data_IF_028193804193
#
_entry.id   IF_028193804193
#
_cell.length_a   1.000
_cell.length_b   1.000
_cell.length_c   1.000
_cell.angle_alpha   90.00
_cell.angle_beta   90.00
_cell.angle_gamma   90.00
#
_symmetry.space_group_name_H-M   'P 1'
#
loop_
_entity.id
_entity.type
_entity.pdbx_description
1 polymer ?
#
# COMPACT_ATOMS: atom_id res chain seq x y z
N UNK A 1 -7.61 -15.28 -12.23
CA UNK A 1 -7.08 -15.13 -10.93
C UNK A 1 -6.07 -14.08 -11.20
N UNK A 2 -6.60 -13.21 -11.69
CA UNK A 2 -5.34 -12.00 -12.31
C UNK A 2 -4.19 -11.94 -11.52
N UNK A 3 -2.85 -12.22 -11.74
CA UNK A 3 -1.52 -11.73 -10.78
C UNK A 3 -1.51 -10.93 -10.24
N UNK A 4 -2.51 -9.25 -10.83
CA UNK A 4 -2.26 -8.24 -10.30
C UNK A 4 -3.10 -8.06 -8.76
N UNK A 5 -3.91 -8.94 -8.52
CA UNK A 5 -4.85 -8.84 -7.17
C UNK A 5 -4.22 -9.51 -6.10
N UNK A 6 -2.93 -10.70 -6.33
CA UNK A 6 -2.30 -11.06 -5.56
C UNK A 6 -1.48 -10.35 -4.86
N UNK A 7 -0.38 -9.52 -5.40
CA UNK A 7 0.41 -8.10 -5.24
C UNK A 7 -0.16 -7.48 -4.72
N UNK A 8 -1.36 -6.96 -4.39
CA UNK A 8 -2.33 -5.61 -3.11
C UNK A 8 -1.60 -6.18 -2.43
N UNK A 9 -1.74 -6.99 -1.27
CA UNK A 9 -1.68 -6.75 -0.34
C UNK A 9 0.08 -7.31 0.31
N UNK A 10 0.65 -7.72 -1.03
CA UNK A 10 1.55 -7.40 -0.50
C UNK A 10 2.62 -6.03 -0.48
N UNK A 11 2.10 -5.17 -1.47
CA UNK A 11 2.06 -3.74 -1.49
C UNK A 11 1.76 -2.93 -0.09
N UNK A 12 0.51 -2.66 0.37
CA UNK A 12 0.03 -2.49 1.14
C UNK A 12 1.23 -2.78 3.00
N UNK A 13 1.49 -4.32 2.51
CA UNK A 13 2.32 -4.55 3.73
C UNK A 13 3.50 -3.85 3.22
N UNK A 14 4.29 -3.60 2.40
CA UNK A 14 5.47 -2.49 2.26
C UNK A 14 5.72 -1.39 2.58
N UNK A 15 4.58 -0.67 1.86
CA UNK A 15 4.13 0.52 2.34
C UNK A 15 4.40 1.04 3.70
N UNK A 16 3.05 -0.63 4.55
CA UNK A 16 3.39 -0.10 6.02
C UNK A 16 4.25 -0.59 6.51
N UNK A 17 5.50 -1.06 6.23
CA UNK A 17 6.86 -1.11 6.83
C UNK A 17 8.07 0.01 6.96
N UNK A 18 6.99 0.80 5.79
CA UNK A 18 8.04 2.15 5.85
C UNK A 18 7.75 3.11 5.72
N UNK A 19 6.04 3.40 6.46
CA UNK A 19 5.38 4.18 7.57
C UNK A 19 5.27 4.08 9.24
N UNK A 20 6.33 5.43 9.58
CA UNK A 20 6.69 5.42 10.33
C UNK A 20 7.79 4.91 11.63
N UNK A 21 8.25 5.15 12.40
CA UNK A 21 9.56 4.04 13.37
C UNK A 21 8.41 4.14 14.59
N UNK A 22 7.28 3.27 14.44
CA UNK A 22 6.44 2.28 15.16
C UNK A 22 6.64 0.96 15.28
N UNK A 23 7.30 0.07 16.29
CA UNK A 23 7.67 -0.97 16.39
C UNK A 23 6.77 -2.34 16.39
N UNK A 24 5.49 -1.77 15.76
CA UNK A 24 4.41 -2.84 15.37
C UNK A 24 4.98 -3.31 14.03
N UNK A 25 4.35 -4.52 14.06
CA UNK A 25 4.23 -5.50 12.52
C UNK A 25 3.69 -4.58 11.20
N UNK A 26 4.11 -4.91 10.05
CA UNK A 26 3.37 -3.73 8.95
C UNK A 26 2.06 -4.54 9.20
N UNK A 27 1.73 -5.83 9.09
CA UNK A 27 0.62 -6.28 8.83
C UNK A 27 -0.32 -5.56 10.25
N UNK A 28 -0.15 -5.40 11.30
CA UNK A 28 -0.86 -4.33 12.41
C UNK A 28 -1.09 -3.49 12.12
N UNK A 29 0.09 -2.74 11.60
CA UNK A 29 0.04 -1.34 10.91
C UNK A 29 -1.38 -0.97 10.07
N UNK A 30 -1.15 -2.09 8.93
CA UNK A 30 -1.93 -2.25 7.91
C UNK A 30 -3.40 -1.98 8.56
N UNK A 31 -3.58 -2.97 9.58
CA UNK A 31 -5.13 -3.37 10.17
C UNK A 31 -5.54 -2.31 10.73
N UNK A 32 -4.92 -1.85 11.35
CA UNK A 32 -4.83 -0.62 12.25
C UNK A 32 -5.62 0.83 11.66
N UNK A 33 -4.52 1.02 10.25
CA UNK A 33 -5.48 1.93 9.23
C UNK A 33 -6.68 1.46 8.09
N UNK A 34 -7.00 0.29 8.55
CA UNK A 34 -8.15 0.03 7.58
C UNK A 34 -7.53 -0.78 6.14
N UNK A 35 -6.32 -0.39 5.98
CA UNK A 35 -5.90 -1.27 4.88
C UNK A 35 -6.41 -2.48 4.36
N UNK A 36 -6.26 -3.31 5.51
CA UNK A 36 -6.24 -4.44 5.38
C UNK A 36 -7.42 -5.10 6.19
N UNK A 37 -8.66 -6.23 5.88
CA UNK A 37 -9.31 -6.66 6.35
C UNK A 37 -8.70 -7.57 7.85
N UNK A 38 -9.47 -8.07 8.68
CA UNK A 38 -8.95 -9.77 9.67
C UNK A 38 -8.48 -10.20 8.74
N UNK A 39 -8.80 -10.74 7.97
CA UNK A 39 -8.45 -12.04 6.87
C UNK A 39 -7.24 -11.86 6.06
N UNK A 40 -6.90 -10.72 5.97
CA UNK A 40 -5.20 -9.94 5.63
C UNK A 40 -5.82 -9.56 4.03
N UNK A 41 -7.05 -9.67 3.41
CA UNK A 41 -7.60 -8.75 2.20
C UNK A 41 -7.85 -7.67 2.12
N UNK A 42 -7.57 -6.77 1.01
CA UNK A 42 -7.61 -5.68 0.91
C UNK A 42 -8.76 -4.89 0.93
N UNK A 43 -8.90 -3.98 1.79
CA UNK A 43 -10.48 -3.03 1.63
C UNK A 43 -10.28 -1.52 0.81
N UNK A 44 -11.91 -1.52 0.82
CA UNK A 44 -11.65 -0.22 -0.61
C UNK A 44 -10.43 0.87 -0.27
N UNK A 45 -10.04 1.43 0.97
CA UNK A 45 -9.67 2.46 1.90
C UNK A 45 -7.92 1.52 1.31
N UNK A 46 -7.66 0.49 1.17
CA UNK A 46 -6.17 -0.22 1.22
C UNK A 46 -6.04 -0.20 -0.47
N UNK A 47 -7.27 0.02 -1.18
CA UNK A 47 -7.18 0.03 -2.79
C UNK A 47 -6.66 1.78 -3.26
N UNK A 48 -7.73 2.40 -2.94
CA UNK A 48 -7.55 4.34 -3.01
C UNK A 48 -6.23 4.70 -2.03
N UNK A 49 -5.39 4.05 -1.24
CA UNK A 49 -4.01 3.69 -1.00
C UNK A 49 -3.27 3.64 -2.05
N UNK A 50 -3.07 2.69 -3.22
CA UNK A 50 -2.28 2.31 -3.59
C UNK A 50 -2.46 3.10 -4.76
N UNK A 51 -3.66 3.68 -4.90
CA UNK A 51 -4.16 4.46 -6.17
C UNK A 51 -3.17 5.60 -6.27
N UNK A 52 -3.52 6.51 -5.26
CA UNK A 52 -2.91 7.50 -4.62
C UNK A 52 -0.89 7.40 -5.00
N UNK A 53 -0.68 5.98 -4.44
CA UNK A 53 0.96 5.85 -4.39
C UNK A 53 0.88 5.30 -5.69
N UNK A 54 0.55 4.98 -6.27
CA UNK A 54 0.83 4.77 -7.50
C UNK A 54 0.71 5.99 -8.79
N UNK A 55 -0.34 7.01 -8.51
CA UNK A 55 0.16 8.36 -9.41
C UNK A 55 1.40 8.96 -8.85
N UNK A 56 1.82 8.86 -7.70
CA UNK A 56 2.93 9.35 -7.35
C UNK A 56 4.11 9.09 -8.33
N UNK A 57 4.00 8.07 -7.81
CA UNK A 57 4.83 6.99 -9.16
C UNK A 57 5.11 7.77 -10.76
N UNK A 58 3.77 7.51 -11.21
CA UNK A 58 3.68 8.91 -12.42
C UNK A 58 3.83 9.91 -12.32
N UNK A 59 3.84 10.53 -11.45
CA UNK A 59 4.21 12.10 -10.56
C UNK A 59 5.84 12.00 -11.21
N UNK A 60 6.60 11.31 -10.48
CA UNK A 60 7.84 11.46 -10.07
C UNK A 60 8.77 11.23 -11.53
N UNK A 61 8.01 10.81 -12.39
CA UNK A 61 8.42 10.72 -14.13
C UNK A 61 8.30 12.29 -14.92
N UNK A 62 7.73 12.92 -14.68
CA UNK A 62 7.62 14.02 -15.61
C UNK A 62 8.80 15.40 -14.64
N UNK A 63 9.71 14.83 -13.80
CA UNK A 63 10.79 15.79 -13.12
C UNK A 63 12.45 14.94 -13.27
N UNK A 64 12.55 14.01 -14.72
CA UNK A 64 13.95 13.63 -15.28
C UNK A 64 13.51 14.40 -16.42
N UNK A 65 13.97 15.71 -16.80
CA UNK A 65 14.30 16.26 -18.18
C UNK A 65 13.97 17.99 -18.03
N UNK A 66 15.18 18.26 -17.59
CA UNK A 66 15.50 19.60 -17.66
C UNK A 66 17.15 19.72 -17.08
#
# INVERSE_FOLDING_TARGET
MTADQADVPHRILSFAAQIGRCALPPEVKARRRGWLDGTGAHTPEGHELLDHIGERVRTRTVFRGL
#
